data_IF_340885397393
#
_entry.id   IF_340885397393
#
_cell.length_a   1.000
_cell.length_b   1.000
_cell.length_c   1.000
_cell.angle_alpha   90.00
_cell.angle_beta   90.00
_cell.angle_gamma   90.00
#
_symmetry.space_group_name_H-M   'P 1'
#
loop_
_entity.id
_entity.type
_entity.pdbx_description
1 polymer ?
#
# COMPACT_ATOMS: atom_id res chain seq x y z
N UNK A 1 -24.14 -18.60 -47.98
CA UNK A 1 -23.44 -18.58 -46.52
C UNK A 1 -24.07 -18.95 -45.24
N UNK A 2 -24.77 -19.27 -45.33
CA UNK A 2 -25.30 -19.10 -43.86
C UNK A 2 -24.28 -18.59 -42.91
N UNK A 3 -24.84 -17.54 -42.28
CA UNK A 3 -24.35 -16.57 -41.30
C UNK A 3 -24.52 -17.53 -39.60
N UNK A 4 -24.11 -18.82 -40.01
CA UNK A 4 -24.00 -19.00 -38.40
C UNK A 4 -23.79 -18.49 -37.27
N UNK A 5 -24.43 -17.71 -36.49
CA UNK A 5 -24.24 -16.86 -35.21
C UNK A 5 -24.09 -18.52 -34.33
N UNK A 6 -22.54 -18.11 -33.69
CA UNK A 6 -22.26 -19.15 -32.66
C UNK A 6 -22.79 -18.60 -31.63
N UNK A 7 -24.26 -19.02 -31.17
CA UNK A 7 -25.16 -19.06 -30.25
C UNK A 7 -24.46 -19.31 -28.97
N UNK A 8 -24.04 -18.54 -28.33
CA UNK A 8 -23.24 -18.84 -27.21
C UNK A 8 -23.97 -19.60 -26.45
N UNK A 9 -23.16 -21.27 -25.86
CA UNK A 9 -23.92 -22.26 -25.16
C UNK A 9 -24.64 -21.28 -24.22
N UNK A 10 -25.88 -21.28 -24.03
CA UNK A 10 -27.10 -20.85 -23.13
C UNK A 10 -26.81 -21.58 -21.98
N UNK A 11 -25.99 -21.23 -20.73
CA UNK A 11 -26.29 -22.67 -19.66
C UNK A 11 -24.92 -22.62 -19.29
N UNK A 12 -23.94 -22.16 -19.26
CA UNK A 12 -22.63 -22.01 -18.59
C UNK A 12 -23.00 -21.02 -17.13
N UNK A 13 -22.68 -21.97 -15.86
CA UNK A 13 -23.17 -21.37 -14.24
C UNK A 13 -21.89 -19.79 -14.21
N UNK A 14 -22.37 -18.68 -14.05
CA UNK A 14 -21.96 -17.65 -13.24
C UNK A 14 -20.27 -18.30 -12.92
N UNK A 15 -20.12 -19.42 -11.86
CA UNK A 15 -19.16 -20.10 -11.03
C UNK A 15 -18.00 -20.15 -12.43
N UNK A 16 -18.23 -20.59 -13.84
CA UNK A 16 -17.31 -20.99 -14.88
C UNK A 16 -16.61 -19.48 -15.05
N UNK A 17 -17.27 -18.74 -15.56
CA UNK A 17 -16.49 -17.28 -16.14
C UNK A 17 -15.73 -16.59 -15.14
N UNK A 18 -16.63 -16.47 -13.50
CA UNK A 18 -16.12 -15.49 -12.66
C UNK A 18 -14.81 -16.23 -11.79
N UNK A 19 -14.51 -18.14 -12.18
CA UNK A 19 -13.59 -18.53 -12.08
C UNK A 19 -12.55 -18.63 -13.13
N UNK A 20 -12.46 -18.22 -14.13
CA UNK A 20 -11.70 -17.92 -15.26
C UNK A 20 -10.90 -16.81 -15.10
N UNK A 21 -11.69 -15.43 -14.78
CA UNK A 21 -11.54 -14.16 -14.42
C UNK A 21 -10.20 -14.37 -13.30
N UNK A 22 -10.79 -14.98 -12.43
CA UNK A 22 -9.76 -15.81 -10.96
C UNK A 22 -9.05 -15.74 -11.37
N UNK A 23 -8.79 -17.18 -12.05
CA UNK A 23 -7.66 -17.77 -12.39
C UNK A 23 -6.36 -16.95 -13.24
N UNK A 24 -7.60 -15.80 -14.33
CA UNK A 24 -6.52 -14.70 -14.60
C UNK A 24 -6.27 -14.05 -13.71
N UNK A 25 -6.79 -13.49 -13.07
CA UNK A 25 -5.99 -12.11 -12.12
C UNK A 25 -4.49 -13.05 -11.01
N UNK A 26 -4.95 -14.73 -10.90
CA UNK A 26 -3.90 -15.10 -9.97
C UNK A 26 -2.55 -15.37 -11.22
N UNK A 27 -2.90 -15.69 -12.30
CA UNK A 27 -1.51 -16.16 -13.35
C UNK A 27 -0.62 -14.60 -13.79
N UNK A 28 -1.76 -13.80 -13.62
CA UNK A 28 -0.95 -11.96 -14.40
C UNK A 28 0.08 -11.67 -13.19
N UNK A 29 -0.87 -12.08 -11.76
CA UNK A 29 -0.29 -11.77 -10.10
C UNK A 29 1.51 -12.74 -10.35
N UNK A 30 1.23 -13.68 -10.80
CA UNK A 30 2.26 -15.07 -10.86
C UNK A 30 3.83 -14.43 -11.92
N UNK A 31 2.83 -14.05 -12.83
CA UNK A 31 3.72 -13.50 -14.11
C UNK A 31 5.05 -12.33 -13.21
N UNK A 32 4.21 -11.28 -12.98
CA UNK A 32 4.48 -9.78 -12.04
C UNK A 32 5.92 -10.36 -10.81
N UNK A 33 5.50 -11.30 -9.87
CA UNK A 33 6.28 -11.85 -8.94
C UNK A 33 7.20 -12.48 -9.63
N UNK A 34 7.21 -13.61 -10.33
CA UNK A 34 8.67 -13.99 -11.27
C UNK A 34 9.50 -13.27 -11.82
N UNK A 35 8.86 -11.95 -12.29
CA UNK A 35 9.77 -11.57 -12.63
C UNK A 35 10.59 -10.55 -11.06
N UNK A 36 9.78 -10.16 -10.72
CA UNK A 36 9.77 -9.25 -9.02
C UNK A 36 10.94 -9.91 -8.28
N UNK A 37 10.95 -11.33 -8.26
CA UNK A 37 12.02 -12.31 -7.25
C UNK A 37 13.45 -12.10 -8.32
N UNK A 38 13.71 -12.59 -9.55
CA UNK A 38 14.66 -12.51 -10.24
C UNK A 38 15.36 -10.76 -10.61
N UNK A 39 14.70 -10.05 -10.18
CA UNK A 39 15.27 -8.90 -9.68
C UNK A 39 15.50 -8.81 -8.44
N UNK A 40 14.85 -9.01 -7.55
CA UNK A 40 15.14 -9.30 -5.90
C UNK A 40 16.81 -10.14 -5.87
N UNK A 41 16.98 -11.40 -6.34
CA UNK A 41 17.86 -11.67 -6.43
C UNK A 41 19.29 -11.18 -6.80
N UNK A 42 18.72 -10.62 -7.73
CA UNK A 42 19.95 -9.69 -8.64
C UNK A 42 20.36 -8.49 -7.52
N UNK A 43 19.60 -8.26 -7.00
CA UNK A 43 20.24 -6.88 -5.95
C UNK A 43 20.55 -7.55 -4.64
N UNK A 44 20.31 -8.73 -4.38
CA UNK A 44 21.55 -9.68 -3.43
C UNK A 44 23.05 -9.96 -4.01
N UNK A 45 23.42 -9.92 -5.12
CA UNK A 45 24.29 -10.14 -6.11
C UNK A 45 24.46 -11.43 -6.58
N UNK A 46 23.28 -12.13 -7.10
CA UNK A 46 23.16 -12.97 -7.52
C UNK A 46 23.12 -12.74 -9.06
N UNK A 47 23.92 -13.36 -9.95
CA UNK A 47 24.11 -12.88 -11.50
C UNK A 47 23.50 -13.72 -12.21
N UNK A 48 22.27 -13.32 -13.20
CA UNK A 48 22.10 -14.15 -13.64
C UNK A 48 22.55 -13.88 -15.39
N UNK A 49 22.72 -15.31 -15.39
CA UNK A 49 22.75 -15.38 -17.62
C UNK A 49 21.75 -14.73 -18.15
N UNK A 50 22.42 -14.44 -19.58
CA UNK A 50 21.66 -13.78 -20.41
C UNK A 50 20.31 -14.52 -20.93
N UNK A 51 20.34 -15.80 -20.73
CA UNK A 51 19.62 -16.74 -21.04
C UNK A 51 18.47 -16.33 -20.29
N UNK A 52 18.59 -16.94 -18.88
CA UNK A 52 18.20 -17.16 -17.56
C UNK A 52 17.47 -15.67 -17.21
N UNK A 53 17.69 -14.21 -17.50
CA UNK A 53 17.17 -13.28 -17.87
C UNK A 53 15.92 -13.40 -18.61
N UNK A 54 16.10 -13.53 -19.67
CA UNK A 54 15.30 -14.29 -20.78
C UNK A 54 14.45 -14.83 -20.36
N UNK A 55 14.58 -15.86 -19.79
CA UNK A 55 13.34 -16.92 -19.44
C UNK A 55 12.57 -16.22 -18.34
N UNK A 56 13.33 -15.72 -17.61
CA UNK A 56 12.47 -14.80 -16.47
C UNK A 56 11.24 -14.19 -17.11
N UNK A 57 11.48 -13.46 -18.30
CA UNK A 57 11.03 -12.23 -19.25
C UNK A 57 9.59 -12.78 -20.10
N UNK A 58 10.06 -14.17 -20.61
CA UNK A 58 9.05 -15.06 -21.63
C UNK A 58 8.14 -15.88 -20.31
N UNK A 59 8.55 -16.23 -19.38
CA UNK A 59 7.49 -16.51 -18.61
C UNK A 59 6.57 -15.40 -17.97
N UNK A 60 6.94 -14.36 -17.25
CA UNK A 60 6.72 -13.41 -17.11
C UNK A 60 5.65 -13.05 -18.28
N UNK A 61 5.87 -12.96 -19.40
CA UNK A 61 5.23 -12.64 -20.99
C UNK A 61 3.91 -13.76 -20.90
N UNK A 62 4.12 -15.06 -20.96
CA UNK A 62 3.63 -16.24 -20.42
C UNK A 62 2.24 -15.95 -20.06
N UNK A 63 2.74 -15.98 -18.84
CA UNK A 63 1.57 -15.95 -17.76
C UNK A 63 0.70 -14.78 -17.66
N UNK A 64 1.40 -13.68 -17.95
CA UNK A 64 0.37 -11.95 -18.33
C UNK A 64 -0.52 -12.36 -19.70
N UNK A 65 0.04 -13.17 -20.24
CA UNK A 65 -0.74 -13.33 -21.53
C UNK A 65 -1.59 -14.33 -22.00
N UNK A 66 -1.18 -15.40 -20.71
CA UNK A 66 -2.57 -16.24 -20.00
C UNK A 66 -3.83 -15.81 -19.60
N UNK A 67 -3.18 -14.83 -18.60
CA UNK A 67 -3.86 -13.93 -17.80
C UNK A 67 -5.38 -13.27 -18.66
N UNK A 68 -4.71 -12.47 -19.54
CA UNK A 68 -5.52 -11.69 -20.28
C UNK A 68 -6.34 -12.33 -21.23
N UNK A 69 -5.83 -13.33 -21.79
CA UNK A 69 -6.53 -14.60 -22.25
C UNK A 69 -7.81 -15.21 -21.61
N UNK A 70 -7.22 -15.57 -20.55
CA UNK A 70 -8.36 -16.01 -19.43
C UNK A 70 -9.74 -14.86 -19.50
N UNK A 71 -9.29 -13.32 -19.23
CA UNK A 71 -9.62 -12.82 -19.01
C UNK A 71 -11.13 -12.32 -20.66
N UNK A 72 -9.74 -11.98 -21.53
CA UNK A 72 -11.00 -11.83 -22.75
C UNK A 72 -11.73 -13.33 -23.30
N UNK A 73 -11.35 -14.54 -22.43
CA UNK A 73 -12.40 -15.74 -22.74
C UNK A 73 -13.55 -15.71 -21.69
N UNK A 74 -13.81 -15.32 -20.53
CA UNK A 74 -14.38 -14.87 -19.75
C UNK A 74 -15.64 -13.87 -19.87
N UNK A 75 -14.75 -12.85 -20.36
CA UNK A 75 -16.23 -11.59 -21.38
C UNK A 75 -16.77 -12.12 -22.53
N UNK A 76 -15.82 -13.13 -23.38
CA UNK A 76 -16.18 -13.69 -24.87
C UNK A 76 -17.32 -14.43 -24.21
N UNK A 77 -18.00 -15.52 -23.17
CA UNK A 77 -18.44 -16.58 -23.16
C UNK A 77 -19.95 -15.26 -22.40
N UNK A 78 -20.14 -14.45 -21.93
CA UNK A 78 -21.15 -13.85 -21.37
C UNK A 78 -20.69 -13.43 -20.10
N UNK A 79 -19.90 -13.24 -19.56
CA UNK A 79 -19.42 -12.79 -18.42
C UNK A 79 -19.46 -10.97 -18.62
N UNK A 80 -20.34 -10.12 -17.47
CA UNK A 80 -20.10 -8.51 -17.83
C UNK A 80 -18.76 -8.25 -17.17
N UNK A 81 -18.26 -7.34 -18.21
CA UNK A 81 -17.09 -6.69 -17.83
C UNK A 81 -17.02 -6.03 -16.43
N UNK A 82 -17.99 -5.40 -15.64
CA UNK A 82 -17.95 -5.02 -14.97
C UNK A 82 -18.05 -6.12 -13.51
N UNK A 83 -18.21 -6.91 -14.12
CA UNK A 83 -18.12 -8.07 -13.15
C UNK A 83 -17.01 -8.90 -12.72
N UNK A 84 -16.85 -9.55 -13.81
CA UNK A 84 -15.54 -10.39 -14.77
C UNK A 84 -14.15 -9.38 -14.05
N UNK A 85 -13.87 -8.01 -14.03
CA UNK A 85 -12.83 -7.14 -14.09
C UNK A 85 -12.48 -7.23 -12.56
N UNK A 86 -13.59 -6.75 -11.30
CA UNK A 86 -13.24 -6.69 -10.30
C UNK A 86 -12.31 -8.19 -9.92
N UNK A 87 -13.56 -9.32 -10.46
CA UNK A 87 -12.74 -10.69 -9.62
C UNK A 87 -11.46 -10.39 -10.02
N UNK A 88 -11.00 -10.63 -11.37
CA UNK A 88 -9.95 -10.75 -11.89
C UNK A 88 -8.49 -9.70 -10.97
N UNK A 89 -8.89 -8.52 -10.74
CA UNK A 89 -8.47 -7.33 -10.14
C UNK A 89 -8.07 -8.43 -8.51
N UNK A 90 -8.88 -8.28 -7.70
CA UNK A 90 -9.16 -8.63 -6.25
C UNK A 90 -8.06 -10.78 -6.55
N UNK A 91 -8.39 -11.12 -7.16
CA UNK A 91 -7.32 -12.28 -7.40
C UNK A 91 -6.11 -11.86 -7.46
N UNK A 92 -5.48 -10.95 -8.35
CA UNK A 92 -4.39 -10.22 -9.00
C UNK A 92 -3.79 -9.93 -7.30
N UNK A 93 -4.67 -8.84 -6.97
CA UNK A 93 -4.21 -7.87 -5.10
C UNK A 93 -3.92 -9.40 -4.63
N UNK A 94 -4.81 -10.32 -4.11
CA UNK A 94 -4.62 -11.43 -3.22
C UNK A 94 -3.42 -12.51 -3.76
N UNK A 95 -3.06 -12.58 -5.15
CA UNK A 95 -2.08 -13.76 -5.60
C UNK A 95 -0.60 -12.67 -5.43
N UNK A 96 -0.49 -11.38 -5.33
CA UNK A 96 0.72 -10.30 -5.04
C UNK A 96 1.01 -10.74 -4.00
N UNK A 97 -0.19 -10.36 -3.10
CA UNK A 97 0.12 -10.27 -1.52
C UNK A 97 0.88 -11.82 -1.53
N UNK A 98 0.39 -12.98 -1.55
CA UNK A 98 0.90 -14.25 -1.46
C UNK A 98 2.01 -14.16 -1.64
N UNK A 99 1.94 -14.11 -3.15
CA UNK A 99 3.27 -14.22 -3.86
C UNK A 99 4.86 -13.84 -2.87
N UNK A 100 4.49 -12.39 -2.79
CA UNK A 100 5.71 -11.82 -2.33
C UNK A 100 5.99 -12.05 -1.03
N UNK A 101 4.63 -12.46 0.00
CA UNK A 101 5.05 -12.83 1.47
C UNK A 101 5.67 -14.52 1.19
N UNK A 102 5.42 -15.36 0.16
CA UNK A 102 6.25 -16.23 0.66
C UNK A 102 7.26 -16.19 -0.16
N UNK A 103 8.01 -15.39 -0.89
CA UNK A 103 9.27 -15.00 -1.45
C UNK A 103 9.74 -14.06 -0.94
N UNK A 104 8.96 -13.66 -0.01
CA UNK A 104 9.82 -13.08 1.03
C UNK A 104 10.97 -11.59 0.25
N UNK A 105 9.98 -11.13 -0.74
CA UNK A 105 10.31 -10.26 -1.11
C UNK A 105 10.18 -8.56 -0.97
N UNK A 106 8.75 -8.90 -0.09
CA UNK A 106 8.24 -7.79 1.01
C UNK A 106 7.52 -8.13 1.86
N UNK A 107 7.66 -7.37 3.03
CA UNK A 107 6.70 -7.72 4.54
C UNK A 107 5.67 -6.51 4.42
N UNK A 108 4.23 -7.34 4.39
CA UNK A 108 2.95 -6.42 4.42
C UNK A 108 2.50 -5.88 5.81
N UNK A 109 2.33 -4.84 5.29
CA UNK A 109 2.48 -4.58 7.18
C UNK A 109 0.53 -4.68 7.53
N UNK A 110 0.58 -4.22 8.70
CA UNK A 110 -1.26 -4.61 9.02
C UNK A 110 -2.25 -4.23 8.12
N UNK A 111 -1.61 -2.59 8.04
CA UNK A 111 -2.59 -1.97 7.03
C UNK A 111 -2.81 -2.35 5.62
N UNK A 112 -1.64 -2.81 4.72
CA UNK A 112 -1.46 -3.25 3.58
C UNK A 112 -2.57 -4.20 3.50
N UNK A 113 -2.24 -5.21 4.93
CA UNK A 113 -3.32 -6.85 4.60
C UNK A 113 -4.86 -6.41 4.92
N UNK A 114 -5.29 -5.24 5.23
CA UNK A 114 -6.32 -4.81 5.56
C UNK A 114 -6.89 -4.46 4.26
N UNK A 115 -6.42 -3.07 3.86
CA UNK A 115 -6.77 -2.94 3.11
C UNK A 115 -6.68 -3.68 1.61
N UNK A 116 -5.90 -4.79 1.57
CA UNK A 116 -5.79 -6.11 0.52
C UNK A 116 -7.82 -6.31 0.32
N UNK A 117 -7.37 -6.98 2.39
CA UNK A 117 -8.79 -7.75 2.33
C UNK A 117 -10.42 -7.28 2.06
N UNK A 118 -9.93 -5.80 2.32
CA UNK A 118 -11.27 -4.56 1.90
C UNK A 118 -11.82 -4.42 0.31
N UNK A 119 -10.50 -4.45 -0.15
CA UNK A 119 -10.70 -4.31 -1.54
C UNK A 119 -11.31 -5.97 -2.13
N UNK A 120 -10.70 -6.79 -1.68
CA UNK A 120 -11.28 -8.27 -1.87
C UNK A 120 -12.46 -8.96 -1.91
N UNK A 121 -13.11 -7.75 -0.55
CA UNK A 121 -14.46 -8.01 -0.06
C UNK A 121 -15.60 -6.66 -0.96
N UNK A 122 -14.53 -6.04 -1.52
CA UNK A 122 -15.78 -4.65 -2.52
C UNK A 122 -15.61 -5.26 -3.79
N UNK A 123 -14.54 -6.28 -4.13
CA UNK A 123 -14.66 -6.50 -5.25
C UNK A 123 -15.90 -7.73 -5.48
N UNK A 124 -15.81 -8.42 -4.19
CA UNK A 124 -16.75 -9.42 -4.42
C UNK A 124 -18.07 -8.82 -4.58
N UNK A 125 -18.75 -8.03 -3.60
CA UNK A 125 -19.87 -7.45 -3.82
C UNK A 125 -20.63 -6.61 -5.19
N UNK A 126 -19.46 -5.98 -5.74
CA UNK A 126 -19.77 -6.06 -6.95
C UNK A 126 -20.04 -7.03 -8.32
N UNK A 127 -19.63 -7.96 -7.80
CA UNK A 127 -20.45 -9.46 -8.80
C UNK A 127 -21.77 -9.38 -8.42
N UNK A 128 -22.46 -8.80 -7.29
CA UNK A 128 -24.14 -8.86 -7.29
C UNK A 128 -24.44 -7.53 -7.65
N UNK A 129 -23.98 -6.53 -7.18
CA UNK A 129 -24.34 -5.05 -7.82
C UNK A 129 -24.40 -5.11 -8.74
N UNK A 130 -23.23 -5.28 -9.62
CA UNK A 130 -23.04 -4.92 -10.86
C UNK A 130 -24.11 -4.90 -11.56
N UNK A 131 -23.69 -3.97 -12.97
CA UNK A 131 -24.83 -3.45 -13.87
C UNK A 131 -25.28 -4.89 -14.95
N UNK A 132 -26.46 -5.05 -14.63
CA UNK A 132 -27.43 -6.12 -14.92
C UNK A 132 -27.15 -6.02 -16.83
N UNK A 133 -26.81 -6.04 -17.56
CA UNK A 133 -26.64 -5.48 -19.49
C UNK A 133 -27.71 -6.42 -20.15
N UNK A 134 -28.29 -5.79 -20.80
CA UNK A 134 -29.09 -6.49 -21.88
C UNK A 134 -28.08 -7.30 -22.65
N UNK A 135 -28.57 -8.57 -23.87
CA UNK A 135 -27.97 -8.88 -24.46
C UNK A 135 -28.21 -8.53 -25.69
N UNK A 136 -28.40 -7.44 -25.70
CA UNK A 136 -29.21 -6.66 -27.51
C UNK A 136 -28.67 -5.19 -27.16
N UNK A 137 -27.50 -5.09 -26.41
CA UNK A 137 -26.90 -3.74 -26.34
C UNK A 137 -26.42 -2.72 -27.70
N UNK A 138 -27.70 -1.35 -27.67
CA UNK A 138 -27.55 -0.84 -28.95
C UNK A 138 -25.93 0.27 -29.00
N UNK A 139 -25.11 -0.64 -29.66
CA UNK A 139 -23.17 -0.29 -28.84
C UNK A 139 -23.16 0.82 -30.10
N UNK A 140 -24.06 0.67 -31.84
CA UNK A 140 -23.52 2.22 -32.56
C UNK A 140 -24.26 3.49 -31.77
N UNK A 141 -25.20 3.39 -31.20
CA UNK A 141 -25.57 4.42 -30.86
C UNK A 141 -25.23 4.91 -29.53
N UNK A 142 -24.59 4.46 -28.53
CA UNK A 142 -23.79 4.25 -27.64
C UNK A 142 -22.25 4.93 -27.79
N UNK A 143 -21.64 4.51 -28.65
CA UNK A 143 -20.24 4.94 -29.34
C UNK A 143 -20.83 6.25 -30.02
N UNK A 144 -21.90 6.64 -30.60
CA UNK A 144 -22.05 7.72 -31.38
C UNK A 144 -22.07 8.82 -30.83
N UNK A 145 -22.59 8.48 -29.07
CA UNK A 145 -22.52 9.57 -28.28
C UNK A 145 -21.67 10.91 -28.05
N UNK A 146 -21.50 11.99 -28.30
CA UNK A 146 -20.50 12.71 -27.84
C UNK A 146 -19.86 12.58 -26.71
N UNK A 147 -20.46 12.24 -25.42
CA UNK A 147 -19.83 12.02 -24.66
C UNK A 147 -19.11 10.92 -24.36
N UNK A 148 -19.07 9.63 -25.30
CA UNK A 148 -19.06 8.55 -25.33
C UNK A 148 -17.27 8.72 -25.85
N UNK A 149 -17.45 10.06 -27.25
CA UNK A 149 -16.42 10.11 -27.95
C UNK A 149 -15.31 10.94 -27.04
N UNK A 150 -15.52 12.05 -26.75
CA UNK A 150 -14.97 12.77 -25.91
C UNK A 150 -14.25 12.30 -24.82
N UNK A 151 -14.72 11.15 -24.07
CA UNK A 151 -14.36 10.21 -23.03
C UNK A 151 -13.13 9.34 -23.99
N UNK A 152 -13.41 8.83 -24.66
CA UNK A 152 -12.23 7.96 -25.56
C UNK A 152 -11.24 9.04 -25.76
N UNK A 153 -11.58 10.17 -25.91
CA UNK A 153 -10.25 10.52 -26.57
C UNK A 153 -9.39 11.36 -25.46
N UNK A 154 -9.86 11.80 -24.76
CA UNK A 154 -9.29 12.19 -22.78
C UNK A 154 -8.80 10.97 -22.58
N UNK A 155 -9.24 9.31 -22.41
CA UNK A 155 -8.22 8.58 -22.07
C UNK A 155 -7.36 8.26 -23.08
N UNK A 156 -7.34 8.12 -24.15
CA UNK A 156 -6.21 7.81 -24.68
C UNK A 156 -5.11 9.22 -25.13
N UNK A 157 -5.12 10.52 -25.14
CA UNK A 157 -4.84 11.46 -24.28
C UNK A 157 -3.86 11.63 -22.86
N UNK A 158 -4.49 11.00 -22.07
CA UNK A 158 -4.34 10.76 -20.93
C UNK A 158 -3.08 9.54 -20.47
N UNK A 159 -3.33 8.28 -21.73
CA UNK A 159 -2.41 7.60 -21.97
C UNK A 159 -1.10 7.91 -22.42
N UNK A 160 -1.37 8.95 -23.86
CA UNK A 160 0.13 9.62 -23.64
C UNK A 160 0.90 10.30 -23.02
N UNK A 161 0.16 11.16 -22.66
CA UNK A 161 0.67 12.13 -21.42
C UNK A 161 1.36 11.12 -20.56
N UNK A 162 0.93 9.86 -19.83
CA UNK A 162 1.14 9.43 -19.03
C UNK A 162 2.44 8.52 -19.54
N UNK A 163 2.53 7.74 -20.79
CA UNK A 163 3.58 7.12 -21.36
C UNK A 163 5.11 8.49 -21.66
N UNK A 164 4.26 9.62 -22.00
CA UNK A 164 5.81 10.67 -21.80
C UNK A 164 6.49 10.56 -20.51
N UNK A 165 5.50 10.86 -19.58
CA UNK A 165 5.95 11.14 -17.84
C UNK A 165 6.45 9.81 -17.75
N UNK A 166 6.00 8.92 -17.44
CA UNK A 166 7.03 7.49 -17.64
C UNK A 166 8.84 7.77 -18.36
N UNK A 167 8.65 7.91 -18.92
CA UNK A 167 10.13 8.32 -19.48
C UNK A 167 10.48 9.23 -18.86
N UNK A 168 9.96 10.84 -18.49
CA UNK A 168 10.71 11.58 -18.38
C UNK A 168 10.94 11.29 -16.66
N UNK A 169 9.96 10.86 -15.81
CA UNK A 169 10.50 10.08 -14.52
C UNK A 169 11.42 8.93 -14.63
N UNK A 170 11.65 8.31 -15.43
CA UNK A 170 12.63 7.28 -14.72
C UNK A 170 13.81 7.23 -14.31
N UNK A 171 14.25 8.70 -13.92
CA UNK A 171 15.32 8.50 -12.90
C UNK A 171 15.04 8.94 -11.83
N UNK A 172 13.88 9.17 -11.27
CA UNK A 172 13.33 9.27 -9.95
C UNK A 172 13.68 8.50 -9.17
N UNK A 173 13.73 8.54 -8.17
CA UNK A 173 13.68 7.40 -6.77
C UNK A 173 12.30 6.25 -7.36
N UNK A 174 12.51 4.81 -7.12
CA UNK A 174 11.74 3.38 -7.20
C UNK A 174 9.95 4.04 -6.39
N UNK A 175 10.49 5.31 -4.83
CA UNK A 175 9.05 5.04 -3.96
C UNK A 175 8.27 7.38 -4.61
N UNK A 176 8.93 7.74 -5.36
CA UNK A 176 8.90 8.90 -6.06
C UNK A 176 6.74 8.65 -6.16
N UNK A 177 6.08 9.71 -5.74
CA UNK A 177 4.92 9.48 -5.99
C UNK A 177 4.47 9.61 -7.25
N UNK A 178 5.30 10.45 -7.80
CA UNK A 178 5.06 11.33 -9.14
C UNK A 178 5.09 9.79 -9.76
N UNK A 179 6.40 9.43 -9.78
CA UNK A 179 6.94 8.35 -10.69
C UNK A 179 5.42 7.15 -10.84
N UNK A 180 5.18 7.38 -9.89
CA UNK A 180 4.20 5.38 -8.89
C UNK A 180 2.90 5.86 -9.81
N UNK A 181 2.58 6.95 -10.11
CA UNK A 181 1.26 7.65 -10.18
C UNK A 181 1.15 7.49 -11.77
N UNK A 182 2.39 8.19 -12.27
CA UNK A 182 2.49 8.29 -13.99
C UNK A 182 2.53 6.94 -14.60
N UNK A 183 2.73 5.83 -13.90
CA UNK A 183 3.63 4.31 -14.25
C UNK A 183 1.79 3.73 -14.12
N UNK A 184 1.14 3.87 -13.02
CA UNK A 184 0.06 3.47 -12.75
C UNK A 184 -1.21 3.93 -13.62
N UNK A 185 -1.34 5.31 -13.78
CA UNK A 185 -2.12 5.71 -14.78
C UNK A 185 -1.93 5.59 -16.27
N UNK A 186 -0.57 5.14 -16.67
CA UNK A 186 -0.26 4.71 -17.74
C UNK A 186 -1.50 3.26 -18.17
N UNK A 187 -0.58 2.58 -17.35
CA UNK A 187 -1.64 0.90 -17.53
C UNK A 187 -2.89 1.23 -17.04
N UNK A 188 -3.56 2.05 -16.26
CA UNK A 188 -4.79 2.04 -16.26
C UNK A 188 -5.35 2.02 -17.67
N UNK A 189 -4.81 3.71 -18.21
CA UNK A 189 -5.62 4.16 -19.28
C UNK A 189 -5.63 3.28 -20.17
N UNK A 190 -4.41 2.44 -20.66
CA UNK A 190 -4.51 1.37 -21.70
C UNK A 190 -5.45 0.28 -21.64
N UNK A 191 -5.39 -0.26 -20.18
CA UNK A 191 -6.42 -1.74 -20.15
C UNK A 191 -7.84 -1.22 -19.69
N UNK A 192 -8.15 -0.04 -19.87
CA UNK A 192 -9.46 0.62 -19.81
C UNK A 192 -9.83 0.86 -21.35
N UNK A 193 -8.87 1.40 -22.12
CA UNK A 193 -9.28 1.17 -23.78
C UNK A 193 -9.31 -0.22 -24.09
N UNK A 194 -8.54 -0.92 -23.63
CA UNK A 194 -8.27 -2.02 -24.02
C UNK A 194 -9.39 -3.18 -23.53
N UNK A 195 -10.26 -2.96 -22.59
CA UNK A 195 -11.31 -3.78 -21.93
C UNK A 195 -12.76 -3.78 -22.70
N UNK A 196 -12.60 -2.16 -23.00
CA UNK A 196 -13.50 -1.18 -24.28
C UNK A 196 -13.66 -1.62 -25.35
N UNK A 197 -12.72 -1.98 -25.74
CA UNK A 197 -12.36 -1.87 -26.95
C UNK A 197 -12.99 -3.76 -27.51
N UNK A 198 -12.19 -4.94 -26.39
CA UNK A 198 -12.47 -6.55 -26.10
C UNK A 198 -14.21 -6.59 -26.23
N UNK A 199 -14.98 -5.60 -25.48
CA UNK A 199 -16.53 -5.80 -25.20
C UNK A 199 -16.85 -5.57 -26.62
N UNK A 200 -16.40 -4.68 -27.79
CA UNK A 200 -16.62 -5.04 -29.07
C UNK A 200 -16.56 -6.10 -29.73
N UNK A 201 -15.99 -7.16 -29.69
CA UNK A 201 -15.48 -8.42 -30.31
C UNK A 201 -16.72 -9.12 -30.34
N UNK A 202 -17.44 -9.40 -29.35
CA UNK A 202 -18.87 -10.49 -29.39
C UNK A 202 -20.36 -9.26 -29.93
N UNK A 203 -20.21 -7.83 -30.34
CA UNK A 203 -20.91 -6.60 -30.75
C UNK A 203 -21.11 -6.44 -32.34
N UNK A 204 -19.48 -6.34 -32.93
CA UNK A 204 -18.92 -5.71 -34.10
C UNK A 204 -19.07 -6.85 -34.98
N UNK A 205 -18.77 -7.10 -36.12
CA UNK A 205 -18.79 -7.95 -37.77
C UNK A 205 -18.37 -7.30 -38.50
N UNK A 206 -17.10 -8.18 -39.42
CA UNK A 206 -16.67 -7.98 -40.56
C UNK A 206 -15.43 -7.07 -40.58
N UNK A 207 -15.25 -5.79 -41.09
CA UNK A 207 -13.90 -4.57 -41.05
C UNK A 207 -13.62 -4.58 -39.90
N UNK A 208 -14.89 -4.34 -39.20
CA UNK A 208 -14.76 -3.19 -37.55
C UNK A 208 -13.93 -4.23 -36.80
N UNK A 209 -14.67 -5.64 -36.97
CA UNK A 209 -13.94 -6.42 -35.90
C UNK A 209 -12.26 -6.71 -36.06
N UNK A 210 -12.06 -6.22 -37.81
CA UNK A 210 -10.36 -7.14 -37.56
C UNK A 210 -9.90 -5.64 -37.05
N UNK A 211 -10.60 -4.05 -37.33
CA UNK A 211 -9.83 -3.12 -36.64
C UNK A 211 -9.89 -3.23 -35.28
N UNK A 212 -11.25 -3.53 -34.63
CA UNK A 212 -10.91 -3.69 -33.25
C UNK A 212 -9.87 -4.83 -32.45
N UNK A 213 -9.49 -5.74 -33.28
CA UNK A 213 -8.68 -6.98 -33.16
C UNK A 213 -7.40 -5.83 -33.15
N UNK A 214 -6.98 -5.27 -34.43
CA UNK A 214 -5.60 -4.74 -34.51
C UNK A 214 -5.55 -3.14 -33.28
N UNK A 215 -6.31 -3.03 -32.99
CA UNK A 215 -6.45 -1.46 -32.12
C UNK A 215 -6.16 -2.40 -30.75
N UNK A 216 -6.81 -3.51 -30.32
CA UNK A 216 -6.65 -4.44 -29.29
C UNK A 216 -5.16 -4.88 -28.72
N UNK A 217 -4.93 -5.43 -29.88
CA UNK A 217 -3.45 -6.08 -29.84
C UNK A 217 -2.58 -4.83 -29.71
N UNK A 218 -2.54 -3.53 -30.50
CA UNK A 218 -1.68 -3.05 -30.49
C UNK A 218 -1.40 -2.14 -28.99
N UNK A 219 -2.32 -1.70 -28.50
CA UNK A 219 -2.85 -1.19 -26.73
C UNK A 219 -2.94 -2.66 -25.95
N UNK A 220 -2.56 -3.84 -26.36
CA UNK A 220 -1.78 -5.19 -25.31
C UNK A 220 -0.51 -4.84 -25.07
N UNK A 221 -0.03 -4.63 -26.54
CA UNK A 221 2.02 -4.56 -26.31
C UNK A 221 2.14 -3.56 -25.63
N UNK A 222 1.75 -2.43 -25.57
CA UNK A 222 1.60 -1.08 -25.22
C UNK A 222 1.88 -1.42 -23.29
N UNK A 223 0.62 -1.70 -22.90
CA UNK A 223 0.12 -1.71 -21.80
C UNK A 223 1.30 -2.95 -21.21
N UNK A 224 1.04 -4.30 -21.85
CA UNK A 224 2.13 -4.88 -21.08
C UNK A 224 3.50 -4.50 -21.41
N UNK A 225 4.06 -3.73 -22.42
CA UNK A 225 5.58 -2.97 -21.89
C UNK A 225 5.84 -2.22 -20.71
N UNK A 226 4.05 -1.37 -20.85
CA UNK A 226 4.14 -0.30 -19.34
C UNK A 226 4.24 -0.93 -18.06
N UNK A 227 3.64 -2.16 -18.47
CA UNK A 227 3.42 -2.92 -16.99
C UNK A 227 4.69 -3.78 -16.28
N UNK A 228 5.70 -4.07 -17.55
CA UNK A 228 7.11 -4.44 -17.18
C UNK A 228 7.76 -4.00 -17.14
N UNK A 229 7.63 -2.60 -17.74
CA UNK A 229 8.27 -1.53 -16.91
C UNK A 229 8.09 -1.41 -15.85
N UNK A 230 6.50 -0.87 -15.10
CA UNK A 230 6.43 -0.21 -13.95
C UNK A 230 7.28 -1.42 -12.64
N UNK A 231 7.11 -3.10 -13.18
CA UNK A 231 7.58 -3.94 -12.17
C UNK A 231 8.79 -3.80 -12.22
N UNK A 232 9.63 -3.16 -13.12
CA UNK A 232 11.33 -3.03 -13.05
C UNK A 232 11.22 -1.97 -12.17
N UNK A 233 10.76 -1.04 -12.33
CA UNK A 233 11.23 0.77 -11.80
C UNK A 233 10.63 1.24 -10.70
N UNK A 234 9.25 0.71 -10.26
CA UNK A 234 8.64 0.80 -9.16
C UNK A 234 8.32 0.03 -7.79
N UNK A 235 8.24 0.13 -7.05
CA UNK A 235 7.92 -0.71 -6.08
C UNK A 235 6.53 -1.64 -6.21
N UNK A 236 6.63 -2.48 -6.37
CA UNK A 236 5.37 -3.43 -7.22
C UNK A 236 4.56 -3.67 -6.08
N UNK A 237 4.69 -3.65 -4.84
CA UNK A 237 3.66 -3.52 -4.05
C UNK A 237 2.76 -2.50 -3.42
N UNK A 238 3.14 -1.31 -4.09
CA UNK A 238 2.35 -0.17 -4.20
C UNK A 238 2.24 -0.07 -5.22
N UNK A 239 2.71 -0.01 -6.19
CA UNK A 239 2.74 0.14 -7.63
C UNK A 239 1.24 -0.73 -7.88
N UNK A 240 1.15 -1.69 -7.98
CA UNK A 240 -0.12 -2.96 -8.37
C UNK A 240 -1.58 -2.03 -7.38
N UNK A 241 -1.53 -2.00 -6.51
CA UNK A 241 -3.11 -1.71 -5.83
C UNK A 241 -3.32 -0.91 -6.37
N UNK A 242 -2.37 0.35 -6.26
CA UNK A 242 -2.67 1.96 -7.17
C UNK A 242 -3.30 1.63 -8.54
N UNK A 243 -2.46 0.74 -9.44
CA UNK A 243 -2.39 0.89 -10.78
C UNK A 243 -3.75 -0.18 -11.25
N UNK A 244 -4.29 -1.33 -10.31
CA UNK A 244 -5.44 -2.13 -10.81
C UNK A 244 -6.86 -1.27 -9.98
N UNK A 245 -6.89 -0.42 -8.68
CA UNK A 245 -7.70 0.25 -8.37
C UNK A 245 -8.28 1.16 -8.65
N UNK A 246 -7.37 2.14 -9.44
CA UNK A 246 -7.52 3.07 -10.69
C UNK A 246 -8.09 2.71 -10.93
N UNK A 247 -7.64 1.49 -12.15
CA UNK A 247 -8.48 1.15 -13.58
C UNK A 247 -9.87 0.37 -12.90
N UNK A 248 -10.24 0.02 -12.11
CA UNK A 248 -11.55 -0.22 -11.53
C UNK A 248 -12.43 1.24 -11.32
N UNK A 249 -12.14 2.41 -10.92
CA UNK A 249 -12.78 3.89 -10.49
C UNK A 249 -12.86 4.14 -12.30
N UNK A 250 -11.75 4.23 -12.99
CA UNK A 250 -11.69 4.36 -14.44
C UNK A 250 -12.38 3.85 -15.18
N UNK A 251 -13.00 2.53 -15.20
CA UNK A 251 -14.03 1.50 -15.64
C UNK A 251 -15.00 1.59 -15.30
N UNK A 252 -15.17 2.24 -14.12
CA UNK A 252 -16.72 2.49 -13.48
C UNK A 252 -17.42 3.50 -14.33
N UNK A 253 -16.60 4.91 -14.10
CA UNK A 253 -16.68 6.19 -15.11
C UNK A 253 -16.74 5.65 -16.64
N UNK A 254 -16.09 5.33 -17.43
CA UNK A 254 -16.33 4.64 -18.46
C UNK A 254 -17.51 3.67 -18.99
N UNK A 255 -17.78 2.85 -17.71
CA UNK A 255 -19.27 2.17 -17.88
C UNK A 255 -20.24 3.07 -17.92
N UNK A 256 -20.29 3.97 -17.01
CA UNK A 256 -21.28 5.54 -16.85
C UNK A 256 -21.71 5.54 -18.15
N UNK A 257 -20.41 6.62 -18.98
CA UNK A 257 -20.03 7.78 -20.03
C UNK A 257 -20.03 7.51 -21.21
N UNK A 258 -19.93 5.72 -21.25
CA UNK A 258 -20.07 5.19 -22.84
C UNK A 258 -20.56 4.01 -23.12
N UNK A 259 -21.40 3.14 -21.87
CA UNK A 259 -22.38 2.00 -21.95
C UNK A 259 -23.41 2.30 -21.48
N UNK A 260 -23.75 3.33 -20.72
CA UNK A 260 -24.84 3.81 -20.12
C UNK A 260 -25.26 3.05 -18.80
N UNK A 261 -24.23 2.80 -18.06
CA UNK A 261 -24.86 1.40 -17.25
C UNK A 261 -25.09 1.93 -15.96
N UNK A 262 -25.68 3.26 -15.47
CA UNK A 262 -26.35 3.96 -14.86
C UNK A 262 -27.74 3.49 -15.05
N UNK A 263 -28.11 2.86 -16.45
CA UNK A 263 -29.89 2.60 -16.74
C UNK A 263 -30.06 1.43 -15.97
N UNK A 264 -28.88 0.23 -15.94
CA UNK A 264 -28.80 -1.20 -15.17
C UNK A 264 -28.50 -1.57 -14.03
N UNK A 265 -28.03 -0.34 -13.39
CA UNK A 265 -27.79 -0.37 -11.57
C UNK A 265 -29.08 -0.53 -10.55
N UNK A 266 -29.56 -1.47 -10.07
CA UNK A 266 -30.70 -1.53 -9.32
C UNK A 266 -30.78 -0.69 -7.96
N UNK A 267 -29.09 -0.47 -7.35
CA UNK A 267 -28.71 -0.19 -6.35
C UNK A 267 -27.45 1.14 -6.56
N UNK A 268 -27.53 2.05 -7.17
CA UNK A 268 -26.49 2.96 -6.84
C UNK A 268 -25.61 3.24 -6.22
N UNK A 269 -26.65 3.47 -5.28
CA UNK A 269 -25.82 3.90 -3.86
C UNK A 269 -24.89 3.22 -3.25
N UNK A 270 -25.16 1.73 -3.52
CA UNK A 270 -24.20 0.65 -2.90
C UNK A 270 -23.32 0.38 -3.97
N UNK A 271 -23.57 0.32 -5.23
CA UNK A 271 -22.55 0.49 -6.42
C UNK A 271 -20.91 1.43 -6.09
N UNK A 272 -22.09 2.87 -5.89
CA UNK A 272 -20.67 3.87 -5.80
C UNK A 272 -20.20 3.82 -3.94
N UNK A 273 -21.02 3.45 -3.16
CA UNK A 273 -20.08 3.33 -2.33
C UNK A 273 -19.04 1.94 -2.42
N UNK A 274 -19.10 0.72 -2.98
CA UNK A 274 -17.74 0.22 -3.18
C UNK A 274 -16.89 0.82 -3.60
N UNK A 275 -17.06 1.50 -5.21
CA UNK A 275 -16.17 2.15 -5.35
C UNK A 275 -15.14 2.87 -4.39
N UNK A 276 -15.93 3.19 -3.49
CA UNK A 276 -15.48 4.33 -2.45
C UNK A 276 -14.77 3.49 -1.88
N UNK A 277 -15.42 2.40 -1.28
CA UNK A 277 -14.56 1.27 -0.55
C UNK A 277 -12.77 0.63 -1.29
N UNK A 278 -13.16 0.53 -2.39
CA UNK A 278 -12.33 0.41 -3.18
C UNK A 278 -10.82 1.69 -2.99
N UNK A 279 -11.50 3.01 -3.28
CA UNK A 279 -10.23 3.66 -2.94
C UNK A 279 -9.97 3.87 -1.92
N UNK A 280 -10.53 3.72 -0.76
CA UNK A 280 -10.17 3.86 1.00
C UNK A 280 -9.25 2.40 0.78
N UNK A 281 -9.65 1.23 0.41
CA UNK A 281 -8.72 -0.07 0.68
C UNK A 281 -7.51 0.46 -0.56
N UNK A 282 -7.21 1.02 -1.45
CA UNK A 282 -5.35 1.86 -2.11
C UNK A 282 -5.10 2.48 -1.29
N UNK A 283 -5.60 3.72 -0.50
CA UNK A 283 -5.40 4.15 0.36
C UNK A 283 -4.78 3.98 1.79
N UNK A 284 -5.08 2.56 2.19
CA UNK A 284 -5.11 1.69 3.26
C UNK A 284 -3.08 0.97 2.64
N UNK A 285 -3.74 0.86 1.64
CA UNK A 285 -2.66 -0.50 1.13
C UNK A 285 -1.32 0.29 0.60
N UNK A 286 -1.21 1.93 0.59
CA UNK A 286 -0.03 2.91 0.11
C UNK A 286 0.33 3.90 0.98
N UNK A 287 0.83 3.55 2.07
CA UNK A 287 1.13 3.96 3.22
C UNK A 287 2.32 5.03 3.29
N UNK A 288 2.60 5.39 2.07
CA UNK A 288 3.62 6.35 1.43
C UNK A 288 2.66 7.48 0.65
N UNK A 289 1.73 7.13 0.42
CA UNK A 289 0.63 7.99 -0.44
C UNK A 289 -0.43 9.01 0.29
N UNK A 290 0.15 9.44 1.46
CA UNK A 290 -0.69 9.84 1.95
C UNK A 290 -1.67 11.48 1.80
N UNK A 291 -2.39 11.23 0.54
CA UNK A 291 -2.82 12.35 0.04
C UNK A 291 -3.53 13.43 0.95
N UNK A 292 -4.26 12.91 2.44
CA UNK A 292 -5.01 13.64 3.32
C UNK A 292 -3.91 14.49 4.44
N UNK A 293 -2.89 13.51 4.72
CA UNK A 293 -1.47 14.12 5.41
C UNK A 293 -0.83 15.16 4.41
N UNK A 294 -0.57 14.79 3.81
CA UNK A 294 0.03 15.65 2.64
C UNK A 294 -0.41 17.15 2.16
N UNK A 295 -1.20 17.25 1.99
CA UNK A 295 -2.72 18.63 2.13
C UNK A 295 -2.76 18.76 3.20
N UNK A 296 -2.84 18.06 4.33
CA UNK A 296 -2.88 19.03 6.06
C UNK A 296 -1.28 19.41 6.39
N UNK A 297 -0.24 18.65 6.09
CA UNK A 297 0.61 19.22 6.16
C UNK A 297 1.57 20.60 5.57
N UNK A 298 1.13 20.40 4.22
CA UNK A 298 1.34 21.55 3.12
C UNK A 298 0.01 22.92 4.01
N UNK A 299 -0.89 22.39 4.12
CA UNK A 299 -1.63 23.83 4.76
C UNK A 299 -1.08 24.29 6.33
N UNK A 300 -0.56 23.24 7.13
CA UNK A 300 -0.03 24.24 8.51
C UNK A 300 1.47 24.36 8.11
N UNK A 301 2.10 23.97 6.76
CA UNK A 301 3.26 24.59 6.93
C UNK A 301 2.86 26.15 5.67
N UNK A 302 2.24 26.39 5.21
CA UNK A 302 1.67 27.82 4.48
C UNK A 302 1.68 28.42 5.98
N UNK A 303 0.58 28.13 7.11
CA UNK A 303 0.14 29.02 8.22
C UNK A 303 1.52 29.72 9.29
N UNK A 304 2.30 28.53 9.12
CA UNK A 304 3.46 28.05 10.50
C UNK A 304 4.42 29.72 10.26
N UNK A 305 4.64 29.90 11.44
CA UNK A 305 5.97 30.86 11.21
C UNK A 305 6.77 31.09 11.91
N UNK A 306 7.82 29.64 11.73
CA UNK A 306 8.30 28.96 13.01
C UNK A 306 9.27 30.28 13.81
N UNK A 307 9.54 30.85 12.79
CA UNK A 307 11.11 32.02 12.98
C UNK A 307 10.51 33.80 13.85
N UNK A 308 8.79 33.31 14.07
CA UNK A 308 8.37 34.37 14.34
C UNK A 308 7.61 33.82 16.04
N UNK A 309 7.90 32.76 16.15
CA UNK A 309 7.29 31.84 17.49
C UNK A 309 6.19 30.82 17.56
N UNK A 310 5.41 31.21 15.63
CA UNK A 310 3.81 30.80 15.77
C UNK A 310 4.52 29.26 15.63
N UNK A 311 3.97 28.59 15.86
CA UNK A 311 3.44 26.84 15.25
C UNK A 311 2.16 26.35 15.80
N UNK A 312 1.52 25.89 14.38
CA UNK A 312 0.00 25.96 14.14
C UNK A 312 0.26 24.34 14.91
N UNK A 313 1.01 23.62 13.62
CA UNK A 313 1.18 22.17 13.91
C UNK A 313 1.52 21.69 15.67
N UNK A 314 1.62 20.31 16.15
CA UNK A 314 1.76 19.43 17.49
C UNK A 314 3.28 19.71 16.98
N UNK A 315 3.94 19.20 16.24
CA UNK A 315 4.87 18.96 15.65
C UNK A 315 5.84 19.99 15.67
N UNK A 316 5.40 21.49 15.22
CA UNK A 316 5.96 22.91 15.39
C UNK A 316 6.24 23.31 17.08
N UNK A 317 4.84 23.14 17.05
CA UNK A 317 4.90 23.65 18.43
C UNK A 317 5.73 22.63 20.14
N UNK A 318 6.03 21.65 19.22
CA UNK A 318 7.06 20.58 19.88
C UNK A 318 8.69 20.99 19.84
N UNK A 319 9.29 21.45 18.85
CA UNK A 319 10.07 22.16 18.47
C UNK A 319 10.04 23.18 18.85
N UNK A 320 9.59 24.07 18.52
CA UNK A 320 9.48 25.40 19.50
C UNK A 320 9.94 25.28 21.39
N UNK A 321 8.69 24.40 21.89
CA UNK A 321 9.36 23.89 22.85
C UNK A 321 10.84 23.61 23.09
N UNK A 322 11.28 22.62 22.39
CA UNK A 322 12.76 22.24 22.07
C UNK A 322 13.70 22.99 21.87
N UNK A 323 13.12 24.58 21.53
CA UNK A 323 14.09 25.16 21.26
C UNK A 323 13.68 26.01 22.39
N UNK A 324 13.20 26.74 22.72
CA UNK A 324 13.07 26.89 24.56
C UNK A 324 14.19 26.57 25.44
N UNK A 325 13.84 25.35 25.34
CA UNK A 325 14.66 24.23 26.04
C UNK A 325 16.54 24.49 26.33
N UNK A 326 16.47 24.42 24.98
CA UNK A 326 17.74 25.32 24.66
C UNK A 326 18.51 26.16 24.92
N UNK A 327 17.22 27.36 24.80
CA UNK A 327 18.18 29.01 24.85
C UNK A 327 18.52 29.01 26.30
N UNK A 328 17.07 28.25 27.30
CA UNK A 328 17.73 28.67 28.40
C UNK A 328 19.31 27.97 28.38
N UNK A 329 20.07 29.11 29.75
CA UNK A 329 21.42 28.79 30.04
C UNK A 329 22.15 27.59 30.20
N UNK A 330 22.97 27.22 29.97
CA UNK A 330 23.79 25.59 30.04
C UNK A 330 23.84 25.87 31.53
N UNK A 331 22.52 26.09 32.46
CA UNK A 331 22.55 25.01 33.43
C UNK A 331 22.43 23.49 33.32
N UNK A 332 23.15 22.95 33.96
CA UNK A 332 23.44 21.47 33.61
C UNK A 332 22.02 20.39 34.93
N UNK A 333 21.81 21.66 35.43
CA UNK A 333 20.67 20.93 36.40
C UNK A 333 20.21 19.84 35.84
N UNK A 334 19.63 18.91 36.34
CA UNK A 334 19.34 17.53 36.04
C UNK A 334 18.17 17.72 35.98
N UNK A 335 17.07 18.37 36.43
CA UNK A 335 15.32 19.02 35.63
C UNK A 335 15.57 19.84 34.32
N UNK A 336 16.56 20.80 34.02
CA UNK A 336 16.69 20.63 32.52
C UNK A 336 17.33 19.67 31.70
N UNK A 337 17.92 19.03 32.42
CA UNK A 337 18.41 17.82 31.27
C UNK A 337 17.07 16.66 31.24
N UNK A 338 16.55 16.80 31.98
CA UNK A 338 15.33 15.70 32.26
C UNK A 338 13.99 16.45 30.97
N UNK A 339 13.75 17.99 31.20
CA UNK A 339 12.99 18.54 30.99
C UNK A 339 13.27 18.30 29.24
N UNK A 340 14.44 18.87 28.81
CA UNK A 340 15.32 19.16 27.13
C UNK A 340 15.04 17.16 26.99
N UNK A 341 15.00 16.25 27.63
CA UNK A 341 15.03 15.02 27.04
C UNK A 341 13.63 14.70 27.00
N UNK A 342 12.35 15.23 27.78
CA UNK A 342 11.08 15.29 27.12
C UNK A 342 10.83 15.89 26.23
N UNK A 343 11.24 17.39 25.90
CA UNK A 343 11.10 17.93 24.99
C UNK A 343 11.42 17.25 23.60
N UNK A 344 12.46 16.41 23.40
CA UNK A 344 12.94 16.03 22.37
C UNK A 344 12.10 14.43 22.15
N UNK A 345 12.25 13.88 23.23
CA UNK A 345 11.00 12.81 22.85
C UNK A 345 10.16 12.83 22.60
N UNK A 346 9.28 14.11 22.89
CA UNK A 346 8.17 14.59 22.42
C UNK A 346 8.08 15.28 21.21
N UNK A 347 8.91 15.69 20.12
CA UNK A 347 9.24 16.25 19.07
C UNK A 347 9.27 14.68 18.25
N UNK A 348 10.03 13.77 18.47
CA UNK A 348 10.43 12.85 17.51
C UNK A 348 8.93 11.70 17.94
N UNK A 349 8.38 11.60 18.63
CA UNK A 349 7.37 10.68 19.44
C UNK A 349 5.89 11.60 18.38
N UNK A 350 5.32 13.12 18.63
CA UNK A 350 4.62 13.62 17.65
C UNK A 350 4.85 13.80 16.11
N UNK A 351 6.31 13.70 15.94
CA UNK A 351 6.97 13.98 14.68
C UNK A 351 6.73 12.69 13.25
N UNK A 352 6.76 11.51 14.83
CA UNK A 352 6.68 9.82 13.94
C UNK A 352 5.12 9.96 13.75
N UNK A 353 4.37 10.37 14.88
CA UNK A 353 2.82 9.87 14.71
C UNK A 353 2.12 11.29 13.86
N UNK A 354 2.55 11.46 13.43
CA UNK A 354 2.15 13.03 12.47
C UNK A 354 2.62 12.71 11.31
N UNK A 355 3.71 11.32 11.04
CA UNK A 355 3.94 11.24 9.74
C UNK A 355 5.24 12.78 9.35
N UNK A 356 5.45 13.82 10.04
CA UNK A 356 6.28 14.46 9.96
C UNK A 356 7.68 14.39 9.97
N UNK A 357 7.95 13.08 10.97
CA UNK A 357 8.93 12.79 10.55
C UNK A 357 9.06 10.98 9.91
N UNK A 358 9.66 10.95 9.09
CA UNK A 358 9.70 9.27 8.64
C UNK A 358 10.78 8.30 9.21
N UNK A 359 10.10 7.05 9.30
CA UNK A 359 11.50 5.99 10.12
C UNK A 359 12.41 5.77 9.14
N UNK A 360 12.53 6.27 8.05
CA UNK A 360 14.40 6.29 7.69
C UNK A 360 14.99 7.46 8.17
N UNK A 361 14.57 8.56 8.67
CA UNK A 361 15.06 9.99 8.94
C UNK A 361 15.92 9.36 10.33
N UNK A 362 14.49 8.80 10.67
CA UNK A 362 15.34 8.57 12.53
C UNK A 362 16.05 7.46 12.38
N UNK A 363 16.17 6.56 11.52
CA UNK A 363 17.39 5.71 11.72
C UNK A 363 18.38 6.38 10.75
N UNK A 364 18.49 7.06 10.07
CA UNK A 364 19.49 8.34 9.94
C UNK A 364 20.18 8.78 11.03
N UNK A 365 19.33 9.66 11.65
CA UNK A 365 19.65 10.49 13.12
C UNK A 365 20.49 9.46 13.77
N UNK A 366 19.76 8.25 14.25
CA UNK A 366 20.45 7.42 15.05
C UNK A 366 22.18 7.01 14.77
N UNK A 367 22.19 6.93 13.29
CA UNK A 367 23.45 6.07 12.30
C UNK A 367 24.05 7.72 12.63
N UNK A 368 23.46 9.09 12.70
CA UNK A 368 24.90 10.34 12.93
C UNK A 368 24.93 10.23 14.23
N UNK A 369 24.08 10.17 15.10
CA UNK A 369 24.80 9.82 16.56
C UNK A 369 25.50 9.03 16.98
N UNK A 370 25.84 8.22 16.44
CA UNK A 370 26.13 6.93 16.45
C UNK A 370 27.99 6.90 15.84
N UNK A 371 27.89 7.58 14.65
CA UNK A 371 29.05 8.25 13.87
C UNK A 371 30.07 8.87 14.77
N UNK A 372 29.56 9.49 15.97
CA UNK A 372 30.12 10.55 16.78
C UNK A 372 30.95 9.31 17.91
N UNK A 373 30.41 8.16 18.05
CA UNK A 373 31.22 6.73 18.86
C UNK A 373 31.30 5.55 18.07
N UNK A 374 31.76 5.99 16.76
CA UNK A 374 32.87 5.23 16.26
C UNK A 374 31.80 4.24 15.42
N UNK A 375 30.93 3.93 15.53
CA UNK A 375 30.06 2.53 15.40
C UNK A 375 30.01 1.48 15.63
N UNK A 376 31.03 0.97 17.21
CA UNK A 376 31.36 0.43 18.03
C UNK A 376 29.92 -0.47 18.32
N UNK A 377 29.92 -1.27 19.26
CA UNK A 377 29.39 -2.07 20.37
C UNK A 377 29.46 -1.22 21.00
N UNK A 378 28.32 -0.25 21.69
CA UNK A 378 28.05 -0.04 23.33
C UNK A 378 26.82 -0.34 24.51
N UNK A 379 27.47 0.16 25.34
CA UNK A 379 26.67 -0.66 26.67
C UNK A 379 24.90 -0.11 26.40
N UNK A 380 24.81 1.24 26.21
CA UNK A 380 23.98 1.86 25.64
C UNK A 380 22.68 0.96 24.53
N UNK A 381 23.89 0.95 23.34
CA UNK A 381 22.80 -0.41 22.48
C UNK A 381 22.17 -1.25 22.84
N UNK A 382 23.44 -2.33 23.21
CA UNK A 382 22.93 -3.32 23.82
C UNK A 382 22.39 -3.65 24.95
N UNK A 383 22.08 -2.85 26.03
CA UNK A 383 20.96 -2.75 26.78
C UNK A 383 19.54 -2.24 26.64
N UNK A 384 19.34 -1.79 25.10
CA UNK A 384 18.43 -1.11 24.44
C UNK A 384 18.18 -2.52 24.03
N UNK A 385 19.00 -3.32 22.98
CA UNK A 385 18.35 -4.77 22.21
C UNK A 385 17.95 -5.29 23.70
N UNK A 386 18.44 -6.01 24.45
CA UNK A 386 18.03 -6.62 25.68
C UNK A 386 16.87 -6.28 26.32
N UNK A 387 16.42 -5.25 26.55
CA UNK A 387 15.75 -4.41 27.25
C UNK A 387 14.37 -4.24 26.41
N UNK A 388 14.30 -3.34 25.11
CA UNK A 388 13.65 -2.34 24.66
C UNK A 388 13.24 -3.31 23.43
N UNK A 389 14.17 -4.54 22.75
CA UNK A 389 13.23 -4.77 21.81
C UNK A 389 13.30 -6.10 22.00
N UNK A 390 11.59 -6.18 21.93
CA UNK A 390 10.81 -7.47 21.96
C UNK A 390 10.98 -8.41 21.41
N UNK A 391 11.41 -8.57 20.22
CA UNK A 391 11.97 -9.46 19.34
C UNK A 391 13.23 -10.37 19.53
N UNK A 392 14.06 -9.32 20.08
CA UNK A 392 15.54 -9.89 21.01
C UNK A 392 15.32 -11.32 21.73
N UNK A 393 14.49 -10.62 22.87
CA UNK A 393 13.70 -11.49 24.01
C UNK A 393 13.08 -12.74 23.57
N UNK A 394 12.40 -12.41 22.64
CA UNK A 394 12.34 -13.91 21.75
C UNK A 394 13.51 -14.64 21.04
N UNK A 395 14.37 -14.08 20.16
CA UNK A 395 15.81 -14.79 20.38
C UNK A 395 16.46 -15.46 21.54
N UNK A 396 16.56 -14.71 22.32
CA UNK A 396 17.33 -14.86 23.44
C UNK A 396 16.34 -16.31 24.10
N UNK A 397 15.27 -16.26 24.10
CA UNK A 397 14.75 -17.04 24.84
C UNK A 397 14.33 -18.62 24.03
N UNK A 398 15.00 -18.51 22.54
CA UNK A 398 15.08 -19.38 21.57
C UNK A 398 16.64 -20.06 21.49
N UNK A 399 17.42 -19.12 21.88
CA UNK A 399 19.07 -19.21 21.91
C UNK A 399 19.40 -18.44 22.66
N UNK A 400 19.89 -19.23 24.01
CA UNK A 400 20.24 -18.03 25.07
C UNK A 400 21.69 -17.30 25.34
N UNK A 401 22.45 -18.73 24.00
CA UNK A 401 23.80 -17.80 23.74
C UNK A 401 23.86 -17.05 23.13
N UNK A 402 22.74 -16.67 22.48
CA UNK A 402 22.87 -15.33 21.55
C UNK A 402 22.82 -14.21 22.18
N UNK A 403 22.49 -13.89 23.41
CA UNK A 403 22.61 -12.61 24.27
C UNK A 403 23.99 -12.44 24.62
N UNK A 404 24.75 -14.06 25.41
CA UNK A 404 26.24 -13.66 25.68
C UNK A 404 27.07 -13.50 24.42
N UNK A 405 26.63 -13.98 22.92
CA UNK A 405 27.44 -13.24 21.79
C UNK A 405 27.63 -11.60 21.87
N UNK A 406 26.36 -11.15 22.05
CA UNK A 406 26.36 -9.68 22.22
C UNK A 406 27.48 -9.50 23.07
N UNK A 407 26.79 -9.95 24.34
CA UNK A 407 27.94 -9.00 25.50
C UNK A 407 29.89 -9.47 25.28
N UNK A 408 29.81 -10.73 24.47
CA UNK A 408 31.51 -10.48 24.27
C UNK A 408 32.05 -9.64 23.43
N UNK A 409 31.67 -8.54 23.07
CA UNK A 409 31.39 -7.47 21.85
C UNK A 409 32.46 -6.61 22.65
N UNK A 410 31.21 -6.47 23.53
CA UNK A 410 32.04 -5.06 24.21
C UNK A 410 33.42 -5.45 24.93
N UNK A 411 34.10 -4.43 25.18
CA UNK A 411 35.19 -4.24 26.11
C UNK A 411 35.29 -4.59 27.52
N UNK A 412 35.79 -5.08 28.05
CA UNK A 412 35.83 -5.07 29.71
C UNK A 412 35.33 -3.89 30.24
N UNK A 413 35.72 -2.61 30.07
CA UNK A 413 35.40 -1.55 30.33
C UNK A 413 33.85 -1.21 30.02
N UNK A 414 33.58 -1.37 28.91
CA UNK A 414 31.63 -1.50 28.09
C UNK A 414 30.95 -2.33 28.96
N UNK A 415 31.63 -3.44 29.22
CA UNK A 415 31.42 -4.29 30.35
C UNK A 415 30.98 -4.02 31.47
N UNK A 416 31.55 -3.52 32.35
CA UNK A 416 31.43 -2.51 33.46
C UNK A 416 29.64 -1.42 33.40
N UNK A 417 30.07 -1.03 32.47
CA UNK A 417 29.03 0.36 31.98
C UNK A 417 27.83 -0.02 32.12
N UNK A 418 27.85 -1.58 31.34
CA UNK A 418 26.77 -2.02 30.95
C UNK A 418 26.26 -2.70 32.50
N UNK A 419 26.58 -2.78 33.21
CA UNK A 419 26.28 -3.32 34.42
C UNK A 419 25.47 -2.15 35.07
N UNK A 420 26.89 -0.75 35.76
CA UNK A 420 26.12 0.44 35.77
C UNK A 420 25.12 0.55 35.26
N UNK A 421 24.71 0.88 34.61
CA UNK A 421 23.25 1.34 33.43
C UNK A 421 22.27 0.32 33.56
N UNK A 422 22.54 -0.83 33.49
CA UNK A 422 21.52 -2.28 34.22
C UNK A 422 20.98 -1.38 35.60
N UNK A 423 22.08 -1.35 36.87
CA UNK A 423 21.70 -0.80 38.11
C UNK A 423 21.26 0.19 37.79
N UNK A 424 21.27 1.02 36.86
CA UNK A 424 20.85 2.79 37.01
C UNK A 424 19.35 2.68 36.78
N UNK A 425 18.94 2.28 35.77
CA UNK A 425 18.32 1.51 35.62
C UNK A 425 16.60 0.52 36.08
N UNK A 426 16.91 -0.46 36.30
CA UNK A 426 16.13 -1.74 37.56
C UNK A 426 15.61 -0.19 38.36
N UNK A 427 15.47 0.61 38.56
CA UNK A 427 14.38 1.10 39.78
C UNK A 427 13.21 1.32 38.67
N UNK A 428 13.57 1.98 37.73
CA UNK A 428 12.90 2.28 36.72
C UNK A 428 11.61 1.41 36.09
N UNK A 429 12.33 0.82 35.81
CA UNK A 429 11.50 -0.86 35.16
C UNK A 429 10.65 -1.25 36.76
N UNK A 430 10.91 -1.13 37.63
CA UNK A 430 9.93 -1.76 38.74
C UNK A 430 8.63 -0.65 38.97
N UNK A 431 8.95 0.85 38.70
CA UNK A 431 8.33 2.09 38.79
C UNK A 431 6.97 1.24 37.70
N UNK A 432 7.46 1.39 36.01
CA UNK A 432 6.70 0.99 35.32
C UNK A 432 5.73 -0.03 34.58
N UNK A 433 6.58 -1.08 35.41
CA UNK A 433 5.84 -2.53 35.09
C UNK A 433 4.58 -2.77 36.48
N UNK A 434 4.80 -1.99 37.84
CA UNK A 434 3.81 -1.62 38.15
C UNK A 434 3.13 -0.32 37.83
N UNK A 435 2.89 0.11 36.99
CA UNK A 435 1.50 0.76 36.24
C UNK A 435 1.39 0.13 34.75
N UNK A 436 1.98 -0.51 34.29
CA UNK A 436 1.48 -1.68 33.29
C UNK A 436 0.64 -2.68 33.62
N UNK A 437 0.77 -2.99 34.50
CA UNK A 437 0.28 -4.76 35.19
C UNK A 437 -0.92 -3.57 36.16
N UNK A 438 -0.84 -2.48 36.36
CA UNK A 438 -2.44 -1.81 37.13
C UNK A 438 -3.04 -1.44 35.60
N UNK A 439 -2.66 -0.80 34.20
CA UNK A 439 -3.19 -0.57 33.52
C UNK A 439 -3.93 -1.70 32.44
N UNK A 440 -3.12 -3.14 32.52
CA UNK A 440 -3.80 -4.32 32.16
C UNK A 440 -4.55 -4.82 32.73
N UNK A 441 -4.65 -4.72 34.14
CA UNK A 441 -5.63 -5.63 35.47
C UNK A 441 -7.25 -4.25 35.16
N UNK A 442 -6.52 -2.97 35.25
CA UNK A 442 -7.72 -1.99 34.57
C UNK A 442 -8.26 -2.49 33.63
N UNK A 443 -7.76 -2.54 32.38
CA UNK A 443 -8.30 -3.10 30.91
C UNK A 443 -9.02 -4.38 31.02
N UNK A 444 -8.46 -5.30 32.18
CA UNK A 444 -9.63 -7.03 32.03
C UNK A 444 -10.66 -6.49 32.66
N UNK A 445 -10.53 -5.64 33.66
CA UNK A 445 -11.89 -5.32 34.61
C UNK A 445 -13.20 -4.26 33.84
N UNK A 446 -12.18 -3.61 32.56
CA UNK A 446 -13.00 -2.92 32.13
C UNK A 446 -14.26 -3.92 30.93
N UNK A 447 -13.27 -4.35 30.16
CA UNK A 447 -13.57 -5.81 29.34
C UNK A 447 -15.05 -6.80 30.08
N UNK A 448 -15.14 -6.83 31.33
CA UNK A 448 -16.00 -7.70 31.95
C UNK A 448 -17.12 -6.77 31.95
N UNK A 449 -17.65 -6.05 31.78
CA UNK A 449 -18.78 -5.28 31.54
C UNK A 449 -19.23 -4.62 33.39
N UNK A 450 -18.41 -4.41 33.76
CA UNK A 450 -18.83 -3.95 34.88
C UNK A 450 -18.27 -2.11 34.72
N UNK A 451 -19.45 -1.42 34.58
CA UNK A 451 -19.33 0.00 34.46
C UNK A 451 -18.69 0.54 35.83
N UNK A 452 -17.52 0.32 36.48
CA UNK A 452 -17.13 1.35 37.58
C UNK A 452 -17.41 2.89 37.30
N UNK A 453 -17.92 3.80 37.71
CA UNK A 453 -18.29 5.15 38.02
C UNK A 453 -16.53 5.58 38.22
N UNK A 454 -16.06 6.57 37.18
CA UNK A 454 -14.63 6.84 37.00
C UNK A 454 -14.85 8.22 37.62
N UNK A 455 -15.84 8.25 38.60
CA UNK A 455 -15.32 9.44 39.38
C UNK A 455 -15.01 9.17 41.27
N UNK A 456 -15.35 7.91 41.80
CA UNK A 456 -14.60 7.48 42.62
C UNK A 456 -13.53 6.85 42.74
N UNK A 457 -12.55 6.73 41.22
CA UNK A 457 -11.19 6.62 41.38
C UNK A 457 -10.09 7.87 41.37
N UNK A 458 -10.79 9.00 41.25
CA UNK A 458 -10.59 10.47 41.24
C UNK A 458 -10.64 10.47 42.64
N UNK A 459 -11.36 9.94 43.17
CA UNK A 459 -11.82 10.38 44.79
C UNK A 459 -10.92 9.88 45.76
N UNK A 460 -10.41 8.77 45.25
CA UNK A 460 -9.49 7.98 45.81
C UNK A 460 -8.23 8.04 45.98
N UNK A 461 -7.99 8.32 45.11
CA UNK A 461 -5.82 8.99 44.63
C UNK A 461 -5.92 10.11 45.38
N UNK A 462 -7.29 10.58 45.09
CA UNK A 462 -7.03 12.39 46.24
C UNK A 462 -6.71 11.86 47.94
N UNK A 463 -7.04 11.13 48.33
CA UNK A 463 -7.34 10.92 49.58
C UNK A 463 -6.08 10.13 50.05
N UNK A 464 -5.22 9.94 49.41
CA UNK A 464 -3.83 9.23 49.43
C UNK A 464 -2.74 9.87 49.41
N UNK A 465 -2.65 11.31 48.76
CA UNK A 465 -1.78 12.24 48.96
C UNK A 465 -2.04 13.43 49.72
N UNK A 466 -2.89 13.16 50.65
CA UNK A 466 -2.46 14.01 52.08
C UNK A 466 -2.24 13.54 53.09
N UNK A 467 -1.35 14.51 53.91
CA UNK A 467 0.02 13.74 54.73
C UNK A 467 -0.83 13.48 56.05
#
# INVERSE_FOLDING_TARGET
MGSGTLEAPQGLPTSVFLGLAGCGGFLSASGANVLAWSAHQQRRGQAWTRVQSAGFVVACTLLNVSGIAMFAASTALGGAVATVMPVQTGANLLGNMFWQSMLGLKFYDKSMRVGTIVLICAVAELSEIGPQEPPDLPVEELLTHPVAITWAMVMVILAFVSLYGMFKTMHLEMDSPVKLTLYASMVTFTTVVGASIGKLFGLVKGPALALAFTVYFLDGVLCMAGTVMANAQCDVAIFVPLQLSSQLVVNMITGYLVWGDAKYIEHPVSYILVYFLCVMGVYLNSPTMDLVGGMLQWYFIRRSSLSGGRATSSFGKGVLGLLESWRQKADNSPALMQERQRQLVTVLTVGLETGSIKQPEIVELVMLLMREREYGPSPAVIYWLEHNLGLFRYYVARDPGFKDMFRQTLSLEDERRLVELEEALKPREAAASFTSTVSDNALMLTGSGISLDTRNVAAHHARLLDP
#
